data_IF_718914219135
#
_entry.id   IF_718914219135
#
_cell.length_a   1.000
_cell.length_b   1.000
_cell.length_c   1.000
_cell.angle_alpha   90.00
_cell.angle_beta   90.00
_cell.angle_gamma   90.00
#
_symmetry.space_group_name_H-M   'P 1'
#
loop_
_entity.id
_entity.type
_entity.pdbx_description
1 polymer ?
#
# COMPACT_ATOMS: atom_id res chain seq x y z
N UNK A 1 19.58 -2.68 11.39
CA UNK A 1 18.74 -4.03 10.89
C UNK A 1 17.25 -4.08 10.05
N UNK A 2 16.74 -3.43 10.17
CA UNK A 2 15.61 -3.27 9.37
C UNK A 2 15.64 -3.74 8.25
N UNK A 3 16.54 -2.94 7.52
CA UNK A 3 16.63 -2.17 6.00
C UNK A 3 17.47 -3.71 5.39
N UNK A 4 18.28 -4.33 6.11
CA UNK A 4 19.31 -5.37 5.89
C UNK A 4 19.01 -6.30 5.88
N UNK A 5 17.65 -6.50 6.95
CA UNK A 5 16.43 -7.76 6.65
C UNK A 5 15.99 -7.92 5.37
N UNK A 6 15.43 -6.68 5.17
CA UNK A 6 14.17 -6.08 3.70
C UNK A 6 15.46 -6.75 2.58
N UNK A 7 16.60 -6.04 2.40
CA UNK A 7 17.31 -6.01 1.40
C UNK A 7 17.39 -7.88 1.06
N UNK A 8 17.88 -8.94 1.98
CA UNK A 8 17.91 -9.90 2.22
C UNK A 8 16.98 -10.73 2.01
N UNK A 9 15.74 -10.73 2.06
CA UNK A 9 15.00 -11.11 1.61
C UNK A 9 14.03 -10.86 0.52
N UNK A 10 14.10 -9.63 -0.13
CA UNK A 10 13.73 -9.31 -1.33
C UNK A 10 14.55 -9.77 -2.53
N UNK A 11 16.04 -9.48 -2.02
CA UNK A 11 16.61 -10.35 -2.94
C UNK A 11 16.55 -12.36 -3.38
N UNK A 12 16.30 -12.89 -1.71
CA UNK A 12 15.75 -14.60 -1.71
C UNK A 12 14.46 -13.99 -2.38
N UNK A 13 13.34 -13.52 -2.50
CA UNK A 13 12.01 -13.18 -2.94
C UNK A 13 12.30 -13.66 -4.19
N UNK A 14 13.38 -12.23 -5.00
CA UNK A 14 13.60 -12.47 -6.56
C UNK A 14 14.40 -12.78 -7.01
N UNK A 15 14.70 -14.32 -6.25
CA UNK A 15 15.54 -15.25 -6.83
C UNK A 15 14.31 -17.03 -6.89
N UNK A 16 13.45 -16.98 -6.21
CA UNK A 16 12.92 -17.80 -5.65
C UNK A 16 11.43 -18.80 -7.29
N UNK A 17 11.47 -19.59 -7.11
CA UNK A 17 10.48 -20.30 -8.32
C UNK A 17 8.96 -19.56 -8.38
N UNK A 18 8.64 -19.34 -7.00
CA UNK A 18 7.13 -18.89 -6.72
C UNK A 18 7.20 -17.46 -6.67
N UNK A 19 8.30 -16.23 -7.12
CA UNK A 19 8.07 -15.52 -7.38
C UNK A 19 7.02 -14.84 -8.83
N UNK A 20 7.15 -15.78 -9.73
CA UNK A 20 6.42 -15.52 -11.28
C UNK A 20 5.45 -15.78 -10.90
N UNK A 21 4.70 -16.41 -10.15
CA UNK A 21 3.24 -17.10 -9.81
C UNK A 21 2.79 -15.64 -8.36
N UNK A 22 3.35 -15.37 -7.60
CA UNK A 22 3.21 -14.19 -6.52
C UNK A 22 2.96 -12.83 -7.42
N UNK A 23 4.06 -12.26 -8.79
CA UNK A 23 3.74 -11.04 -9.23
C UNK A 23 2.39 -11.53 -10.30
N UNK A 24 1.99 -12.82 -10.77
CA UNK A 24 1.08 -12.81 -11.22
C UNK A 24 -0.18 -12.56 -11.00
N UNK A 25 -0.13 -13.17 -9.44
CA UNK A 25 -1.36 -12.87 -9.05
C UNK A 25 -1.28 -11.58 -8.10
N UNK A 26 -0.59 -10.62 -8.09
CA UNK A 26 -0.68 -9.02 -7.36
C UNK A 26 -0.86 -8.51 -8.65
N UNK A 27 -0.38 -8.80 -10.02
CA UNK A 27 -0.86 -8.09 -11.43
C UNK A 27 -2.28 -8.37 -11.34
N UNK A 28 -2.87 -9.40 -11.01
CA UNK A 28 -4.40 -9.90 -11.55
C UNK A 28 -5.30 -9.31 -10.51
N UNK A 29 -4.62 -9.61 -9.24
CA UNK A 29 -5.82 -9.24 -7.95
C UNK A 29 -6.37 -7.68 -7.99
N UNK A 30 -4.51 -6.97 -7.77
CA UNK A 30 -4.56 -5.52 -7.82
C UNK A 30 -5.63 -5.06 -8.79
N UNK A 31 -5.09 -5.30 -10.00
CA UNK A 31 -5.68 -4.71 -11.36
C UNK A 31 -7.71 -4.85 -11.17
N UNK A 32 -7.84 -5.57 -10.96
CA UNK A 32 -9.21 -6.66 -10.80
C UNK A 32 -9.95 -5.49 -9.95
N UNK A 33 -9.49 -4.95 -8.56
CA UNK A 33 -9.90 -4.35 -7.65
C UNK A 33 -10.31 -2.54 -8.15
N UNK A 34 -9.28 -2.06 -8.31
CA UNK A 34 -9.23 -1.12 -9.61
C UNK A 34 -10.39 -1.05 -10.25
N UNK A 35 -10.49 -2.02 -11.35
CA UNK A 35 -11.25 -2.26 -12.47
C UNK A 35 -13.08 -2.20 -11.79
N UNK A 36 -13.36 -2.63 -10.78
CA UNK A 36 -14.08 -3.37 -9.80
C UNK A 36 -14.94 -1.53 -9.22
N UNK A 37 -13.93 -0.92 -8.67
CA UNK A 37 -14.30 0.06 -8.08
C UNK A 37 -13.51 1.41 -8.42
N UNK A 38 -13.89 1.86 -9.57
CA UNK A 38 -13.13 3.37 -10.31
C UNK A 38 -12.75 4.01 -8.89
N UNK A 39 -13.54 4.31 -8.32
CA UNK A 39 -13.55 5.33 -7.22
C UNK A 39 -11.63 5.28 -6.41
N UNK A 40 -11.07 4.19 -6.33
CA UNK A 40 -10.09 4.02 -5.92
C UNK A 40 -9.08 4.77 -6.66
N UNK A 41 -9.33 4.68 -8.45
CA UNK A 41 -8.45 5.84 -8.92
C UNK A 41 -8.34 7.03 -8.16
N UNK A 42 -9.09 7.71 -7.72
CA UNK A 42 -8.66 9.20 -6.67
C UNK A 42 -8.45 9.08 -5.62
N UNK A 43 -8.89 7.73 -5.14
CA UNK A 43 -8.51 7.55 -3.64
C UNK A 43 -7.20 6.77 -2.94
N UNK A 44 -6.69 5.99 -4.35
CA UNK A 44 -5.40 5.55 -3.87
C UNK A 44 -5.04 5.30 -5.46
N UNK A 45 -4.65 5.94 -6.39
CA UNK A 45 -4.44 5.76 -8.02
C UNK A 45 -3.13 6.51 -8.16
N UNK A 46 -2.88 7.34 -7.07
CA UNK A 46 -1.30 7.91 -7.17
C UNK A 46 -0.53 7.60 -5.82
N UNK A 47 0.29 8.38 -5.68
CA UNK A 47 1.01 7.97 -4.12
C UNK A 47 0.75 9.04 -2.89
N UNK A 48 0.46 10.39 -3.50
CA UNK A 48 0.35 11.28 -2.75
C UNK A 48 -1.58 10.68 -2.23
N UNK A 49 -2.32 10.60 -2.72
CA UNK A 49 -3.76 9.90 -2.65
C UNK A 49 -3.55 8.32 -1.58
N UNK A 50 -2.46 7.72 -1.87
CA UNK A 50 -2.60 6.71 -1.35
C UNK A 50 -1.72 6.58 0.04
N UNK A 51 -0.49 7.67 0.55
CA UNK A 51 0.03 8.34 1.28
C UNK A 51 -1.05 8.99 2.30
N UNK A 52 -1.91 9.53 2.20
CA UNK A 52 -2.88 10.55 2.34
C UNK A 52 -4.17 9.30 3.18
N UNK A 53 -4.37 8.65 2.27
CA UNK A 53 -5.63 7.81 2.94
C UNK A 53 -4.72 6.42 4.09
N UNK A 54 -3.80 6.02 3.78
CA UNK A 54 -2.97 5.02 4.67
C UNK A 54 -2.62 5.69 5.89
N UNK A 55 -2.43 6.95 6.19
CA UNK A 55 -2.10 7.56 7.06
C UNK A 55 -3.23 8.15 7.61
N UNK A 56 -4.55 8.47 7.32
CA UNK A 56 -5.82 8.43 7.86
C UNK A 56 -5.97 7.53 8.44
N UNK A 57 -6.45 6.18 7.89
CA UNK A 57 -6.57 4.74 8.36
C UNK A 57 -5.45 4.32 9.99
N UNK A 58 -4.12 4.66 9.28
CA UNK A 58 -3.32 3.88 10.28
C UNK A 58 -3.30 4.97 11.40
N UNK A 59 -3.26 6.46 11.71
CA UNK A 59 -4.00 7.06 12.55
C UNK A 59 -4.99 7.03 13.37
N UNK A 60 -6.10 6.65 12.37
CA UNK A 60 -7.17 6.26 13.09
C UNK A 60 -7.23 4.81 13.69
N UNK A 61 -6.34 3.84 13.32
CA UNK A 61 -6.15 2.26 14.55
C UNK A 61 -5.45 2.86 15.57
N UNK A 62 -4.33 3.84 15.86
CA UNK A 62 -4.25 4.51 16.90
C UNK A 62 -4.65 4.92 17.68
N UNK A 63 -5.98 6.00 17.50
CA UNK A 63 -7.01 6.67 18.04
C UNK A 63 -8.40 6.21 18.21
N UNK A 64 -8.51 4.91 18.45
CA UNK A 64 -10.25 4.82 18.30
C UNK A 64 -11.25 5.03 17.41
N UNK A 65 -9.66 5.00 16.42
CA UNK A 65 -10.86 4.85 15.57
C UNK A 65 -11.25 5.92 14.64
N UNK A 66 -9.83 7.30 14.99
CA UNK A 66 -10.62 8.21 14.62
C UNK A 66 -9.06 9.02 13.93
N UNK A 67 -8.79 10.21 13.26
CA UNK A 67 -7.87 10.80 12.93
C UNK A 67 -8.16 12.21 12.55
N UNK A 68 -7.25 13.16 12.86
CA UNK A 68 -7.40 14.63 12.43
C UNK A 68 -6.32 15.03 11.34
N UNK A 69 -7.19 15.82 10.18
CA UNK A 69 -6.23 16.30 9.12
C UNK A 69 -4.69 17.47 9.12
N UNK A 70 -4.70 17.48 10.80
CA UNK A 70 -3.26 18.15 10.78
C UNK A 70 -3.10 17.01 10.73
N UNK A 71 -2.89 15.72 11.42
CA UNK A 71 -2.10 14.86 12.08
C UNK A 71 -1.62 14.13 10.34
N UNK A 72 -2.37 14.19 9.75
CA UNK A 72 -2.20 13.27 8.57
C UNK A 72 -1.92 14.29 7.81
N UNK A 73 -1.84 15.60 7.61
CA UNK A 73 -1.18 16.98 7.21
C UNK A 73 0.68 16.50 7.58
N UNK A 74 0.81 16.36 8.88
CA UNK A 74 1.83 16.60 9.67
C UNK A 74 3.01 15.41 8.89
N UNK A 75 2.66 14.31 8.38
CA UNK A 75 2.99 13.47 8.16
C UNK A 75 3.15 13.49 6.59
N UNK A 76 2.06 13.57 5.40
CA UNK A 76 2.41 13.78 4.29
C UNK A 76 2.91 15.07 3.34
N UNK A 77 2.67 16.27 4.09
CA UNK A 77 3.23 17.48 3.76
C UNK A 77 4.57 18.05 3.71
N UNK A 78 5.19 17.85 5.17
CA UNK A 78 6.53 18.21 4.90
C UNK A 78 7.88 16.83 3.81
N UNK A 79 7.07 16.01 3.32
CA UNK A 79 7.60 14.78 2.89
C UNK A 79 7.41 15.28 0.82
N UNK A 80 6.67 16.22 0.80
CA UNK A 80 6.15 16.33 -0.55
C UNK A 80 5.25 15.84 -1.39
N UNK A 81 4.86 14.39 -0.18
CA UNK A 81 3.68 13.70 -0.62
C UNK A 81 2.68 14.15 -1.52
N UNK A 82 1.99 14.82 -0.61
CA UNK A 82 0.15 15.65 -1.25
C UNK A 82 0.84 17.39 -0.47
N UNK A 83 0.13 18.31 -0.87
CA UNK A 83 -0.38 19.43 -0.27
C UNK A 83 -1.45 19.38 0.85
N UNK A 84 -1.42 20.35 1.24
CA UNK A 84 -2.49 20.73 2.41
C UNK A 84 -3.72 20.53 1.97
N UNK A 85 -3.79 21.56 0.80
CA UNK A 85 -5.27 21.54 0.00
C UNK A 85 -5.56 20.43 -0.39
N UNK A 86 -4.46 19.54 -0.86
CA UNK A 86 -4.68 18.59 -1.67
C UNK A 86 -5.42 17.14 -1.15
N UNK A 87 -4.75 17.10 0.28
CA UNK A 87 -5.46 16.42 1.57
C UNK A 87 -6.60 16.35 1.80
N UNK A 88 -7.15 17.84 1.86
CA UNK A 88 -8.13 18.30 2.44
C UNK A 88 -8.84 18.23 1.72
N UNK A 89 -9.01 18.38 0.44
CA UNK A 89 -9.73 18.38 -0.58
C UNK A 89 -9.73 16.74 -1.36
N UNK A 90 -8.90 15.96 -0.91
CA UNK A 90 -9.18 14.21 -1.06
C UNK A 90 -9.80 13.60 0.12
N UNK A 91 -10.24 14.19 1.71
CA UNK A 91 -10.54 13.82 2.69
C UNK A 91 -12.22 14.31 2.62
N UNK A 92 -12.64 15.64 2.47
CA UNK A 92 -13.97 16.29 1.36
C UNK A 92 -14.72 15.43 0.56
N UNK A 93 -14.34 14.66 -0.43
CA UNK A 93 -14.30 14.18 -1.69
C UNK A 93 -14.75 12.86 -1.11
N UNK A 94 -14.11 12.23 -0.04
CA UNK A 94 -14.15 10.88 0.58
C UNK A 94 -15.48 10.90 1.10
N UNK A 95 -16.13 12.65 2.01
CA UNK A 95 -17.00 12.80 2.67
C UNK A 95 -18.13 12.52 1.80
N UNK A 96 -17.69 13.06 0.70
CA UNK A 96 -18.88 13.36 -0.56
C UNK A 96 -19.25 11.79 -1.02
N UNK A 97 -18.84 10.32 -1.03
CA UNK A 97 -18.37 9.27 -1.01
C UNK A 97 -18.49 8.63 -0.21
N UNK A 98 -19.61 8.81 0.98
CA UNK A 98 -19.86 8.50 2.38
C UNK A 98 -18.89 7.27 2.77
N UNK A 99 -17.83 7.28 2.77
CA UNK A 99 -16.52 6.70 3.17
C UNK A 99 -15.95 7.47 4.30
N UNK A 100 -16.28 9.00 4.39
CA UNK A 100 -15.06 9.37 5.91
C UNK A 100 -16.33 10.37 6.15
N UNK A 101 -16.51 10.14 7.57
CA UNK A 101 -17.30 11.19 8.57
C UNK A 101 -16.80 12.03 9.54
N UNK A 102 -17.30 13.31 9.50
CA UNK A 102 -16.60 14.02 10.77
C UNK A 102 -17.42 13.58 11.53
N UNK A 103 -16.83 13.81 13.14
CA UNK A 103 -17.35 13.69 14.21
C UNK A 103 -17.19 15.24 15.19
N UNK A 104 -17.89 15.24 16.46
CA UNK A 104 -17.70 16.40 16.70
C UNK A 104 -16.56 16.39 17.52
N UNK A 105 -15.58 17.65 18.12
CA UNK A 105 -14.50 17.51 18.75
C UNK A 105 -15.09 16.50 20.36
N UNK A 106 -13.83 15.95 21.02
CA UNK A 106 -13.82 15.47 22.19
C UNK A 106 -13.54 16.13 23.33
N UNK A 107 -13.02 17.30 23.00
CA UNK A 107 -12.80 18.21 23.85
C UNK A 107 -12.23 19.54 24.06
N UNK A 108 -11.07 19.68 22.65
CA UNK A 108 -10.84 20.95 22.74
C UNK A 108 -11.78 21.29 20.97
N UNK A 109 -12.49 22.56 21.36
CA UNK A 109 -13.47 22.88 20.34
C UNK A 109 -12.77 23.00 18.61
N UNK A 110 -11.58 23.26 18.64
CA UNK A 110 -10.97 23.23 17.57
C UNK A 110 -10.70 21.88 16.87
N UNK A 111 -10.87 20.81 17.47
CA UNK A 111 -10.47 19.44 17.01
C UNK A 111 -11.79 19.39 15.93
N UNK A 112 -11.67 18.98 14.67
CA UNK A 112 -12.47 18.32 13.70
C UNK A 112 -11.79 17.09 13.36
N UNK A 113 -12.27 15.87 13.90
CA UNK A 113 -11.85 14.44 14.57
C UNK A 113 -13.18 13.65 12.90
N UNK A 114 -12.04 13.11 12.30
CA UNK A 114 -12.79 11.89 10.74
C UNK A 114 -12.77 10.51 11.38
N UNK A 115 -13.65 9.84 10.63
CA UNK A 115 -12.91 8.55 10.55
C UNK A 115 -13.43 7.95 8.79
N UNK A 116 -12.93 6.98 8.67
CA UNK A 116 -12.59 6.48 7.42
C UNK A 116 -13.33 5.03 7.58
N UNK A 117 -14.18 4.49 6.79
CA UNK A 117 -15.68 3.63 6.67
C UNK A 117 -15.55 2.66 5.07
N UNK A 118 -16.56 1.57 5.19
CA UNK A 118 -17.27 1.66 3.99
C UNK A 118 -16.67 0.46 3.41
N UNK A 119 -17.33 1.25 1.62
CA UNK A 119 -15.61 0.24 0.75
C UNK A 119 -14.98 0.73 0.98
N UNK A 120 -14.31 1.99 0.81
CA UNK A 120 -12.51 2.15 1.05
C UNK A 120 -12.29 1.31 2.09
N UNK A 121 -12.67 0.99 3.19
CA UNK A 121 -11.80 -0.11 4.02
C UNK A 121 -11.99 -1.54 3.32
N UNK A 122 -13.26 -1.66 2.99
CA UNK A 122 -13.04 -2.79 2.33
C UNK A 122 -12.05 -3.66 1.22
N UNK A 123 -11.81 -1.87 0.22
CA UNK A 123 -10.66 -2.28 -0.45
C UNK A 123 -9.57 -2.03 -0.06
N UNK A 124 -9.40 -1.42 0.80
CA UNK A 124 -8.20 -1.51 1.66
C UNK A 124 -7.71 -3.15 1.55
N UNK A 125 -8.82 -3.50 2.80
CA UNK A 125 -8.64 -4.93 3.40
C UNK A 125 -8.52 -6.39 1.80
N UNK A 126 -8.69 -5.54 1.16
CA UNK A 126 -9.12 -6.69 -0.32
C UNK A 126 -7.30 -6.77 -1.41
N UNK A 127 -7.18 -5.27 -0.95
CA UNK A 127 -6.01 -4.98 -1.56
C UNK A 127 -4.59 -5.59 -0.61
N UNK A 128 -4.85 -5.54 0.83
CA UNK A 128 -3.67 -6.62 1.84
C UNK A 128 -4.23 -7.74 1.83
N UNK A 129 -5.27 -8.20 1.56
CA UNK A 129 -5.48 -9.94 1.34
C UNK A 129 -5.07 -10.49 0.26
N UNK A 130 -4.45 -9.53 -1.01
CA UNK A 130 -4.09 -9.83 -2.28
C UNK A 130 -2.25 -9.97 -1.76
N UNK A 131 -1.36 -8.79 -1.28
CA UNK A 131 -0.04 -9.33 -0.81
C UNK A 131 0.03 -10.20 0.07
N UNK A 132 -0.98 -10.83 1.29
CA UNK A 132 -0.75 -11.38 1.93
C UNK A 132 -1.11 -12.91 1.56
N UNK A 133 -1.44 -12.92 0.14
CA UNK A 133 -1.93 -14.56 -0.45
C UNK A 133 -0.46 -14.41 -1.22
N UNK A 134 -0.09 -13.68 -2.07
CA UNK A 134 1.18 -13.08 -3.14
C UNK A 134 2.45 -13.60 -1.86
N UNK A 135 2.33 -13.36 -0.59
CA UNK A 135 3.45 -13.49 0.86
C UNK A 135 3.65 -14.94 0.74
N UNK A 136 2.61 -15.77 0.79
CA UNK A 136 2.49 -16.84 1.73
C UNK A 136 3.29 -17.57 1.19
N UNK A 137 4.35 -18.15 0.27
CA UNK A 137 5.50 -18.86 -0.54
C UNK A 137 6.58 -18.66 1.16
N UNK A 138 6.52 -17.54 1.08
CA UNK A 138 7.91 -17.26 1.99
C UNK A 138 7.49 -16.81 3.53
N UNK A 139 6.14 -17.18 4.22
CA UNK A 139 5.94 -16.96 5.27
C UNK A 139 6.78 -18.48 6.15
N UNK A 140 7.24 -17.77 6.80
CA UNK A 140 7.79 -18.92 7.74
C UNK A 140 7.10 -19.40 8.58
N UNK A 141 6.47 -20.57 8.31
CA UNK A 141 5.25 -21.20 8.87
C UNK A 141 6.11 -22.42 9.91
N UNK A 142 6.40 -21.73 11.06
CA UNK A 142 6.94 -22.41 12.40
C UNK A 142 6.34 -23.81 11.96
N UNK A 143 6.53 -25.16 11.68
CA UNK A 143 6.31 -26.11 11.54
C UNK A 143 6.31 -26.90 13.01
N UNK A 144 4.73 -26.91 13.42
CA UNK A 144 4.53 -27.93 14.49
C UNK A 144 4.72 -26.92 15.60
N UNK A 145 3.78 -26.28 16.36
CA UNK A 145 3.20 -26.30 17.17
C UNK A 145 1.42 -26.17 17.42
N UNK A 146 0.65 -27.02 18.08
CA UNK A 146 -0.25 -26.94 18.22
C UNK A 146 -0.68 -25.83 19.05
N UNK A 147 -1.69 -24.66 18.87
CA UNK A 147 -1.98 -23.74 19.54
C UNK A 147 -2.97 -22.80 18.99
N UNK A 148 -4.19 -22.29 19.18
CA UNK A 148 -5.17 -21.69 18.12
C UNK A 148 -4.06 -20.44 17.81
N UNK A 149 -2.96 -20.23 17.04
CA UNK A 149 -2.43 -18.66 16.86
C UNK A 149 -3.22 -18.38 15.56
N UNK A 150 -3.78 -16.91 15.96
CA UNK A 150 -4.83 -16.31 14.83
C UNK A 150 -3.72 -15.68 13.67
N UNK A 151 -4.44 -16.24 12.37
CA UNK A 151 -3.76 -16.38 11.62
C UNK A 151 -3.44 -14.87 11.42
N UNK A 152 -2.06 -14.12 11.07
CA UNK A 152 -2.16 -12.52 10.74
C UNK A 152 -2.95 -12.25 9.72
N UNK A 153 -4.23 -11.31 10.54
CA UNK A 153 -5.34 -10.82 9.49
C UNK A 153 -4.35 -9.33 9.06
N UNK A 154 -5.40 -8.87 7.72
CA UNK A 154 -5.07 -7.91 6.94
C UNK A 154 -4.85 -6.44 7.44
N UNK A 155 -5.46 -6.07 9.29
CA UNK A 155 -5.05 -5.25 10.19
C UNK A 155 -3.34 -5.14 9.80
N UNK A 156 -2.44 -6.15 10.18
CA UNK A 156 -0.75 -6.25 10.44
C UNK A 156 -0.65 -5.62 9.49
N UNK A 157 -0.74 -5.95 7.71
CA UNK A 157 -0.20 -5.14 6.41
C UNK A 157 -0.96 -4.05 6.64
N UNK A 158 -1.85 -3.50 7.17
CA UNK A 158 -2.51 -2.23 6.73
C UNK A 158 -1.66 -1.07 7.90
N UNK A 159 -0.99 -2.21 9.36
CA UNK A 159 -0.81 -1.05 10.20
C UNK A 159 1.04 -0.81 9.67
N UNK A 160 1.18 -1.82 9.46
CA UNK A 160 2.59 -1.82 8.38
C UNK A 160 2.59 -0.94 7.70
N UNK A 161 1.97 -0.86 6.49
CA UNK A 161 1.96 -0.01 5.40
C UNK A 161 1.78 1.32 6.14
N UNK A 162 1.03 1.54 6.92
CA UNK A 162 0.50 2.85 7.81
C UNK A 162 2.06 3.29 8.61
N UNK A 163 2.75 2.03 9.14
CA UNK A 163 4.06 2.71 10.34
C UNK A 163 5.02 2.75 9.12
N UNK A 164 5.19 2.21 7.64
CA UNK A 164 6.01 2.56 6.80
C UNK A 164 6.13 3.84 6.61
N UNK A 165 5.30 4.31 6.24
CA UNK A 165 4.68 5.57 6.05
C UNK A 165 4.70 6.91 6.78
N UNK A 166 4.86 6.71 7.94
CA UNK A 166 5.06 7.45 8.83
C UNK A 166 6.42 7.35 9.35
N UNK A 167 7.77 6.40 8.79
CA UNK A 167 9.45 6.03 9.05
C UNK A 167 9.71 6.20 7.93
N UNK A 168 9.12 6.56 6.62
CA UNK A 168 9.72 6.71 5.08
C UNK A 168 10.90 6.62 5.07
N UNK A 169 11.65 7.49 6.09
CA UNK A 169 13.14 7.79 5.92
C UNK A 169 14.13 6.71 6.33
N UNK A 170 13.58 5.64 6.70
CA UNK A 170 14.21 4.17 6.96
C UNK A 170 14.01 3.30 5.64
N UNK A 171 13.26 3.23 5.04
CA UNK A 171 12.64 2.00 4.44
C UNK A 171 12.48 2.40 2.81
N UNK A 172 13.28 3.33 2.24
CA UNK A 172 12.35 3.94 0.91
C UNK A 172 12.79 3.12 -0.30
N UNK A 173 12.52 1.78 -1.19
CA UNK A 173 13.47 1.01 -2.27
C UNK A 173 12.83 1.11 -3.38
N UNK A 174 12.27 2.45 -3.99
CA UNK A 174 11.24 2.31 -4.86
C UNK A 174 12.51 2.71 -6.02
N UNK A 175 12.63 2.24 -6.94
CA UNK A 175 13.29 2.00 -8.42
C UNK A 175 12.42 4.17 -9.27
N UNK A 176 13.17 4.75 -10.03
CA UNK A 176 12.58 5.82 -10.04
C UNK A 176 11.41 5.86 -11.71
N UNK A 177 10.94 3.82 -12.14
CA UNK A 177 10.40 3.48 -12.81
C UNK A 177 9.14 3.65 -12.15
N UNK A 178 8.77 2.88 -10.86
CA UNK A 178 7.67 2.76 -10.09
C UNK A 178 7.94 3.97 -9.63
N UNK A 179 8.23 4.87 -9.03
CA UNK A 179 7.64 6.59 -8.65
C UNK A 179 6.96 7.15 -9.43
N UNK A 180 7.70 7.36 -11.00
CA UNK A 180 7.53 7.87 -12.41
C UNK A 180 5.49 7.35 -12.38
N UNK A 181 5.02 6.39 -12.44
CA UNK A 181 4.55 5.60 -12.48
C UNK A 181 3.32 5.98 -11.17
N UNK A 182 3.77 6.25 -9.38
CA UNK A 182 3.51 5.92 -9.00
C UNK A 182 2.96 7.66 -8.58
N UNK A 183 3.46 8.35 -9.46
CA UNK A 183 2.94 9.73 -9.27
C UNK A 183 2.06 10.11 -10.20
N UNK A 184 1.04 9.87 -10.93
CA UNK A 184 0.11 9.62 -11.55
C UNK A 184 -1.08 8.73 -11.42
N UNK A 185 -2.43 9.22 -11.51
CA UNK A 185 -3.35 8.25 -11.01
C UNK A 185 -3.73 7.86 -12.81
N UNK A 186 -4.34 6.63 -12.67
CA UNK A 186 -3.96 5.61 -12.07
C UNK A 186 -2.45 4.57 -12.20
N UNK A 187 -1.21 5.59 -12.04
CA UNK A 187 -0.38 4.68 -13.11
C UNK A 187 0.45 3.21 -12.03
N UNK A 188 0.19 2.91 -11.06
CA UNK A 188 0.23 1.66 -10.55
C UNK A 188 -0.40 0.76 -10.85
N UNK A 189 -1.69 0.91 -11.05
CA UNK A 189 -2.45 -0.27 -11.61
C UNK A 189 -1.90 -0.34 -12.89
N UNK A 190 -2.02 0.75 -13.68
CA UNK A 190 -1.49 0.89 -15.15
C UNK A 190 -0.07 -0.07 -15.60
N UNK A 191 1.07 0.21 -14.39
CA UNK A 191 2.43 -0.50 -14.47
C UNK A 191 2.11 -1.78 -13.81
N UNK A 192 1.12 -2.75 -13.39
CA UNK A 192 0.76 -4.03 -12.98
C UNK A 192 0.12 -4.70 -14.12
N UNK A 193 -0.88 -3.85 -15.23
CA UNK A 193 -1.05 -4.34 -16.95
C UNK A 193 -0.33 -4.49 -17.66
N UNK A 194 1.28 -3.26 -17.71
CA UNK A 194 1.93 -3.95 -18.39
C UNK A 194 2.78 -4.74 -17.79
N UNK A 195 3.23 -4.92 -16.57
CA UNK A 195 3.76 -6.51 -16.47
C UNK A 195 3.01 -7.51 -16.76
N UNK A 196 1.90 -7.79 -16.48
CA UNK A 196 1.04 -9.12 -16.68
C UNK A 196 1.31 -8.74 -18.29
N UNK A 197 1.42 -7.52 -19.18
CA UNK A 197 1.32 -7.93 -20.65
C UNK A 197 2.69 -8.49 -21.18
N UNK A 198 3.95 -7.93 -20.58
CA UNK A 198 5.38 -8.19 -20.54
C UNK A 198 5.57 -9.95 -20.38
N UNK A 199 4.80 -10.92 -19.41
CA UNK A 199 5.45 -11.79 -18.68
C UNK A 199 4.30 -12.83 -19.37
N UNK A 200 2.75 -12.39 -20.04
CA UNK A 200 1.80 -13.26 -20.64
C UNK A 200 2.43 -13.97 -22.26
N UNK A 201 2.84 -12.89 -22.90
CA UNK A 201 3.44 -12.96 -24.51
C UNK A 201 2.33 -12.76 -25.67
N UNK A 202 0.72 -13.47 -24.29
CA UNK A 202 -0.98 -13.33 -25.16
C UNK A 202 -0.94 -12.21 -25.88
N UNK A 203 -1.46 -11.88 -26.73
CA UNK A 203 -1.91 -10.92 -27.70
C UNK A 203 -3.39 -11.12 -27.52
N UNK A 204 -4.45 -10.18 -27.13
CA UNK A 204 -5.70 -9.95 -27.90
C UNK A 204 -5.70 -10.40 -29.43
N UNK A 205 -6.91 -10.46 -30.15
CA UNK A 205 -6.90 -10.69 -31.56
C UNK A 205 -6.68 -9.52 -32.59
N UNK A 206 -6.03 -8.38 -31.84
CA UNK A 206 -5.38 -7.49 -32.42
C UNK A 206 -3.95 -7.18 -32.59
N UNK A 207 -3.07 -8.49 -31.82
CA UNK A 207 -1.75 -8.15 -31.03
C UNK A 207 -1.39 -7.50 -30.36
N UNK A 208 -2.13 -6.99 -29.64
CA UNK A 208 -1.94 -5.57 -28.37
C UNK A 208 -1.45 -6.36 -27.26
N UNK A 209 -0.57 -6.49 -26.61
CA UNK A 209 -0.64 -6.83 -25.38
C UNK A 209 -0.93 -5.82 -24.69
N UNK A 210 -0.99 -4.28 -25.07
CA UNK A 210 -1.63 -3.26 -23.48
C UNK A 210 -2.31 -2.06 -24.97
N UNK A 211 -3.09 -2.16 -24.31
CA UNK A 211 -4.81 -0.93 -25.16
C UNK A 211 -4.78 -0.01 -24.42
N UNK A 212 -4.06 1.13 -24.89
CA UNK A 212 -4.49 2.76 -24.19
C UNK A 212 -6.03 2.87 -24.42
N UNK A 213 -6.90 2.29 -25.47
CA UNK A 213 -7.96 2.90 -24.99
C UNK A 213 -9.26 1.95 -23.97
N UNK A 214 -8.29 0.64 -24.34
CA UNK A 214 -9.25 -0.28 -23.28
C UNK A 214 -8.47 0.15 -21.65
N UNK A 215 -7.47 0.46 -21.20
CA UNK A 215 -6.94 0.82 -19.84
C UNK A 215 -7.57 1.81 -19.74
N UNK A 216 -8.18 3.47 -20.45
CA UNK A 216 -8.25 4.31 -20.18
C UNK A 216 -9.80 4.19 -19.91
N UNK A 217 -10.60 3.26 -20.43
CA UNK A 217 -12.19 2.63 -20.01
C UNK A 217 -11.99 2.12 -19.29
N UNK A 218 -11.26 1.07 -18.52
CA UNK A 218 -11.09 0.29 -17.61
C UNK A 218 -10.91 1.09 -16.20
N UNK A 219 -10.23 2.03 -16.06
CA UNK A 219 -10.16 3.00 -14.92
C UNK A 219 -10.53 3.98 -15.12
N UNK A 220 -11.51 4.70 -15.43
CA UNK A 220 -12.61 5.58 -16.03
C UNK A 220 -11.40 7.04 -16.10
N UNK A 221 -10.64 7.19 -17.28
CA UNK A 221 -9.52 7.84 -17.10
C UNK A 221 -9.86 8.69 -18.76
N UNK A 222 -9.42 9.69 -19.22
CA UNK A 222 -9.25 10.19 -20.76
C UNK A 222 -7.79 9.13 -21.15
N UNK A 223 -8.16 8.78 -22.27
CA UNK A 223 -7.04 8.54 -23.01
C UNK A 223 -5.62 8.87 -23.66
N UNK A 224 -6.27 10.10 -23.66
CA UNK A 224 -5.12 11.81 -23.30
C UNK A 224 -4.39 11.56 -22.13
N UNK A 225 -4.76 10.88 -20.76
CA UNK A 225 -4.00 10.79 -20.04
C UNK A 225 -3.75 9.61 -19.86
N UNK A 226 -3.90 8.21 -20.54
CA UNK A 226 -3.05 7.49 -20.56
C UNK A 226 -1.74 8.04 -21.48
N UNK A 227 -2.15 8.14 -22.85
CA UNK A 227 -1.23 8.62 -23.70
C UNK A 227 -0.09 9.01 -23.14
N UNK A 228 -0.27 10.44 -22.40
CA UNK A 228 0.87 11.68 -22.00
C UNK A 228 1.83 10.61 -20.72
N UNK A 229 1.18 9.81 -20.03
CA UNK A 229 2.04 9.16 -18.67
C UNK A 229 2.69 8.13 -19.64
N UNK A 230 2.44 7.33 -20.54
CA UNK A 230 3.29 6.32 -21.67
C UNK A 230 3.96 6.70 -22.22
N UNK A 231 4.03 8.16 -23.07
CA UNK A 231 4.70 9.26 -23.58
C UNK A 231 6.38 9.67 -23.09
N UNK A 232 5.55 10.02 -21.68
CA UNK A 232 6.70 10.34 -20.35
C UNK A 232 7.35 9.10 -20.36
N UNK A 233 6.92 8.02 -20.10
CA UNK A 233 7.76 6.27 -19.50
C UNK A 233 8.60 6.13 -21.30
N UNK A 234 8.15 6.54 -22.21
CA UNK A 234 9.03 6.21 -23.50
C UNK A 234 10.41 6.57 -23.28
N UNK A 235 9.88 8.27 -23.49
CA UNK A 235 10.96 9.22 -23.10
C UNK A 235 12.30 9.26 -22.44
N UNK A 236 11.95 8.06 -20.79
CA UNK A 236 12.76 7.68 -20.10
C UNK A 236 13.22 6.83 -20.23
N UNK A 237 13.22 5.88 -21.34
CA UNK A 237 13.05 4.56 -21.65
C UNK A 237 12.96 3.02 -20.88
N UNK A 238 12.06 3.97 -20.13
CA UNK A 238 11.14 2.85 -19.49
C UNK A 238 10.47 1.28 -20.24
N UNK A 239 10.12 2.23 -21.54
CA UNK A 239 9.29 1.74 -22.28
C UNK A 239 9.78 1.35 -23.94
N UNK A 240 9.89 -0.01 -24.39
CA UNK A 240 10.24 -0.09 -25.59
C UNK A 240 9.56 -0.81 -26.41
N UNK A 241 8.99 -0.56 -27.52
CA UNK A 241 8.22 -0.61 -28.77
C UNK A 241 8.84 -2.45 -29.08
N UNK A 242 8.07 -3.20 -29.37
CA UNK A 242 8.40 -4.69 -29.69
C UNK A 242 7.14 -4.33 -30.93
N UNK A 243 7.73 -4.30 -31.89
CA UNK A 243 6.25 -4.37 -33.09
C UNK A 243 5.68 -2.69 -33.03
N UNK A 244 4.11 -3.49 -33.08
CA UNK A 244 3.17 -2.51 -32.61
C UNK A 244 2.93 -2.10 -31.03
N UNK A 245 4.06 -3.48 -30.44
CA UNK A 245 3.65 -3.55 -29.15
C UNK A 245 4.07 -2.56 -28.20
N UNK A 246 3.70 -2.21 -26.74
CA UNK A 246 4.52 -1.52 -25.62
C UNK A 246 4.80 -2.42 -24.90
N UNK A 247 5.76 -2.65 -24.52
CA UNK A 247 6.89 -3.40 -23.40
C UNK A 247 7.55 -2.52 -22.39
N UNK A 248 7.68 -2.88 -21.22
CA UNK A 248 8.44 -2.47 -20.40
C UNK A 248 10.07 -2.98 -21.14
N UNK A 249 11.32 -2.16 -20.72
CA UNK A 249 12.73 -2.23 -21.11
C UNK A 249 13.08 -3.84 -20.31
N UNK A 250 14.18 -4.06 -20.10
CA UNK A 250 14.80 -5.20 -19.63
C UNK A 250 14.91 -4.60 -18.25
N UNK A 251 15.76 -3.54 -18.20
CA UNK A 251 15.64 -3.05 -17.12
C UNK A 251 14.76 -2.39 -15.83
N UNK A 252 13.76 -1.91 -16.69
CA UNK A 252 12.41 -1.21 -16.16
C UNK A 252 12.03 -2.67 -15.82
N UNK A 253 11.82 -3.66 -16.31
CA UNK A 253 11.28 -4.90 -16.06
C UNK A 253 11.95 -5.66 -14.29
N UNK A 254 13.17 -6.02 -14.62
CA UNK A 254 13.99 -6.12 -13.45
C UNK A 254 14.11 -5.28 -12.27
N UNK A 255 14.04 -3.85 -12.59
CA UNK A 255 13.54 -2.89 -11.37
C UNK A 255 12.14 -3.24 -10.94
N UNK A 256 11.04 -2.93 -11.57
CA UNK A 256 9.83 -3.43 -11.19
C UNK A 256 9.63 -4.43 -10.08
N UNK A 257 9.92 -5.57 -10.76
CA UNK A 257 10.15 -6.86 -10.17
C UNK A 257 10.82 -6.90 -8.59
N UNK A 258 12.28 -6.17 -8.81
CA UNK A 258 12.75 -6.37 -7.67
C UNK A 258 11.91 -5.40 -6.27
N UNK A 259 11.26 -4.58 -6.88
CA UNK A 259 10.34 -3.19 -5.90
C UNK A 259 8.89 -4.33 -5.52
N UNK A 260 8.26 -5.41 -6.26
CA UNK A 260 7.69 -6.00 -5.75
C UNK A 260 8.01 -6.69 -4.70
N UNK A 261 9.15 -7.37 -4.79
CA UNK A 261 10.08 -8.02 -4.20
C UNK A 261 10.93 -7.61 -2.30
N UNK A 262 10.62 -6.06 -2.69
CA UNK A 262 10.92 -5.40 -1.65
C UNK A 262 8.83 -5.45 -1.16
N UNK A 263 8.22 -5.09 -1.39
CA UNK A 263 6.85 -4.71 -0.95
C UNK A 263 6.41 -6.31 -0.11
N UNK A 264 6.47 -7.37 -1.11
CA UNK A 264 6.26 -8.96 -0.23
C UNK A 264 7.31 -9.04 1.13
N UNK A 265 8.91 -8.81 0.69
CA UNK A 265 9.68 -8.52 1.65
C UNK A 265 9.08 -8.05 3.13
N UNK A 266 8.75 -6.85 3.22
CA UNK A 266 7.93 -5.74 3.87
C UNK A 266 6.65 -6.74 4.61
N UNK A 267 6.04 -7.29 3.49
CA UNK A 267 4.67 -7.75 4.56
C UNK A 267 5.00 -8.95 5.42
N UNK A 268 6.24 -9.71 4.64
CA UNK A 268 6.26 -11.28 5.95
C UNK A 268 7.19 -10.54 7.38
N UNK A 269 7.93 -9.94 6.57
CA UNK A 269 9.01 -9.36 7.53
C UNK A 269 8.31 -8.54 9.01
N UNK A 270 7.16 -7.38 8.84
CA UNK A 270 6.03 -7.03 9.12
C UNK A 270 4.97 -7.89 10.05
N UNK A 271 5.03 -9.12 9.69
CA UNK A 271 4.14 -10.00 9.73
C UNK A 271 4.51 -10.44 10.91
N UNK A 272 5.75 -10.94 10.67
CA UNK A 272 6.56 -11.40 12.19
C UNK A 272 6.82 -11.06 12.95
N UNK A 273 7.04 -9.28 12.90
CA UNK A 273 7.34 -8.39 13.77
C UNK A 273 6.25 -8.52 15.10
N UNK A 274 4.60 -8.15 14.18
CA UNK A 274 3.84 -8.10 15.31
C UNK A 274 3.43 -9.66 15.81
N UNK A 275 3.55 -10.86 14.84
CA UNK A 275 3.19 -11.94 15.47
C UNK A 275 4.40 -11.83 16.95
N UNK A 276 6.13 -11.76 16.90
CA UNK A 276 6.71 -11.69 17.86
C UNK A 276 6.20 -10.36 18.98
N UNK A 277 5.44 -9.85 18.50
CA UNK A 277 5.27 -8.36 19.58
C UNK A 277 4.03 -9.26 20.41
N UNK A 278 2.96 -10.06 19.85
CA UNK A 278 1.61 -10.50 20.64
C UNK A 278 2.23 -11.78 21.59
N UNK A 279 3.54 -12.62 21.28
CA UNK A 279 3.68 -13.78 21.88
C UNK A 279 4.62 -13.03 23.34
N UNK A 280 4.82 -11.89 23.32
CA UNK A 280 6.05 -11.71 24.27
C UNK A 280 4.41 -11.12 25.29
N UNK A 281 4.54 -11.72 26.98
CA UNK A 281 3.57 -11.38 27.92
C UNK A 281 3.77 -10.01 28.08
N UNK A 282 2.89 -9.82 28.17
CA UNK A 282 2.29 -8.05 29.39
C UNK A 282 2.57 -8.11 30.49
N UNK A 283 4.10 -7.96 31.23
CA UNK A 283 4.16 -8.35 32.62
C UNK A 283 3.31 -7.46 32.85
N UNK A 284 2.48 -7.41 34.33
CA UNK A 284 1.23 -7.16 34.50
C UNK A 284 2.19 -6.17 35.22
N UNK A 285 1.04 -4.90 35.89
CA UNK A 285 1.53 -3.67 36.93
C UNK A 285 1.17 -4.46 38.11
N UNK A 286 2.18 -4.07 38.66
CA UNK A 286 2.24 -4.69 39.97
C UNK A 286 1.77 -3.69 40.95
N UNK A 287 0.83 -4.18 41.37
CA UNK A 287 -0.25 -2.96 42.31
C UNK A 287 0.42 -2.21 42.69
N UNK A 288 0.00 -0.86 42.82
CA UNK A 288 -0.12 -0.15 44.51
C UNK A 288 -1.01 -0.41 45.44
N UNK A 289 -0.43 -0.73 46.51
CA UNK A 289 -1.08 -1.02 47.66
C UNK A 289 -0.01 -1.15 48.68
N UNK A 290 -0.15 -0.13 49.52
CA UNK A 290 -0.43 -0.50 51.06
C UNK A 290 0.89 -0.51 51.81
N UNK A 291 1.03 0.93 52.01
CA UNK A 291 1.60 1.41 53.33
C UNK A 291 1.69 2.55 53.44
N UNK A 292 0.29 2.92 53.95
CA UNK A 292 -0.09 3.67 55.58
C UNK A 292 0.51 3.86 56.50
N UNK A 293 1.37 4.65 56.98
CA UNK A 293 2.08 5.14 58.75
C UNK A 293 2.45 6.30 58.90
N UNK A 294 1.34 7.01 59.68
CA UNK A 294 1.40 8.24 60.28
C UNK A 294 2.12 7.55 61.50
N UNK A 295 2.78 8.77 61.16
CA UNK A 295 3.59 9.05 62.89
C UNK A 295 4.03 10.22 62.90
N UNK A 296 3.59 11.56 62.95
CA UNK A 296 3.98 12.37 64.06
C UNK A 296 4.57 11.99 65.35
N UNK A 297 4.96 12.73 66.27
CA UNK A 297 4.98 13.75 67.06
C UNK A 297 5.95 14.99 66.75
#
# INVERSE_FOLDING_TARGET
>A
MLRERLGLLANRILNDDAFGDAVTHLCTRISAVFKQEQRLVRAFGDFGAFATVMCAVGLGSAHGGQFTLAAVQAVVVPRGWASSRRTRALIDWLELEDTAQRHPPGGDNRERPWSLNGWLIAAIETLATAYLTAASPWEISPAMEASGEEAIGTDAVIDGVSWSLRHAQDLFFLSEEMRMFLGHAPGFPILLDLLSAAKTGACDATGCAFSRKAAARAYGISRAHVTAMLARAERLNMLKRNGSRIVLSDLTLHNVQRDLAYQLAFVILWSEIVKTSRSQPHDTPESLSGRNTSSNP
#
